data_IF_716888567299
#
_entry.id   IF_716888567299
#
_cell.length_a   1.000
_cell.length_b   1.000
_cell.length_c   1.000
_cell.angle_alpha   90.00
_cell.angle_beta   90.00
_cell.angle_gamma   90.00
#
_symmetry.space_group_name_H-M   'P 1'
#
loop_
_entity.id
_entity.type
_entity.pdbx_description
1 polymer ?
#
# COMPACT_ATOMS: atom_id res chain seq x y z
N UNK A 1 8.46 36.37 3.04
CA UNK A 1 9.04 35.68 3.46
C UNK A 1 7.69 34.31 3.06
N UNK A 2 8.31 33.95 2.28
CA UNK A 2 7.43 32.50 1.29
C UNK A 2 7.89 30.88 1.73
N UNK A 3 7.47 30.62 2.95
CA UNK A 3 7.38 29.33 3.33
C UNK A 3 8.03 28.00 2.36
N UNK A 4 9.28 27.41 2.09
CA UNK A 4 9.65 26.41 1.20
C UNK A 4 8.42 25.32 0.95
N UNK A 5 8.35 25.11 -0.63
CA UNK A 5 7.32 23.84 -0.90
C UNK A 5 7.42 22.85 -0.06
N UNK A 6 6.20 22.20 -0.73
CA UNK A 6 5.81 20.82 0.35
C UNK A 6 6.99 19.95 -0.10
N UNK A 7 7.74 18.67 1.19
CA UNK A 7 7.86 17.90 0.65
C UNK A 7 6.62 16.84 0.47
N UNK A 8 6.69 17.07 -0.82
CA UNK A 8 6.25 15.93 -1.67
C UNK A 8 6.98 14.64 -1.65
N UNK A 9 6.96 13.63 -0.65
CA UNK A 9 7.91 12.39 -1.21
C UNK A 9 7.38 11.69 -2.34
N UNK A 10 7.86 12.10 -4.04
CA UNK A 10 8.03 11.36 -4.89
C UNK A 10 8.42 10.32 -4.82
N UNK A 11 7.64 8.95 -3.89
CA UNK A 11 8.28 7.65 -3.99
C UNK A 11 7.88 6.96 -5.57
N UNK A 12 9.29 7.62 -6.14
CA UNK A 12 9.02 6.67 -7.91
C UNK A 12 8.69 5.06 -7.26
N UNK A 13 7.93 5.01 -7.44
CA UNK A 13 7.10 3.62 -7.67
C UNK A 13 7.54 3.13 -9.02
N UNK A 14 8.60 2.70 -9.12
CA UNK A 14 9.12 1.69 -10.26
C UNK A 14 7.89 0.48 -10.39
N UNK A 15 7.83 0.07 -11.52
CA UNK A 15 6.40 -1.21 -11.41
C UNK A 15 6.57 -2.35 -10.87
N UNK A 16 6.95 -2.42 -9.20
CA UNK A 16 7.23 -3.15 -8.32
C UNK A 16 6.20 -3.72 -8.10
N UNK A 17 5.81 -5.04 -9.12
CA UNK A 17 4.48 -5.82 -9.28
C UNK A 17 4.25 -6.51 -7.94
N UNK A 18 3.18 -6.35 -7.26
CA UNK A 18 2.67 -6.92 -6.28
C UNK A 18 2.87 -8.57 -6.31
N UNK A 19 3.42 -9.08 -5.06
CA UNK A 19 3.38 -10.80 -5.04
C UNK A 19 2.07 -10.70 -4.37
N UNK A 20 2.21 -10.26 -2.67
CA UNK A 20 0.99 -10.70 -2.13
C UNK A 20 0.34 -9.53 -1.25
N UNK A 21 -0.86 -9.71 -0.76
CA UNK A 21 -0.89 -8.95 0.28
C UNK A 21 -1.33 -10.18 1.67
N UNK A 22 -0.58 -9.74 3.31
CA UNK A 22 -0.58 -10.51 4.17
C UNK A 22 -1.80 -10.14 5.52
N UNK A 23 -1.27 -8.48 5.34
CA UNK A 23 -2.26 -8.15 6.42
C UNK A 23 -2.87 -6.81 5.40
N UNK A 24 -3.73 -6.32 6.60
CA UNK A 24 -4.99 -5.17 6.15
C UNK A 24 -4.97 -4.78 7.80
N UNK A 25 -5.03 -3.51 7.76
CA UNK A 25 -5.29 -2.76 9.47
C UNK A 25 -6.12 -1.50 8.95
N UNK A 26 -6.71 -0.89 10.00
CA UNK A 26 -7.47 0.39 9.98
C UNK A 26 -6.38 1.44 10.52
N UNK A 27 -6.71 3.12 9.71
CA UNK A 27 -5.78 3.49 10.57
C UNK A 27 -6.60 4.73 10.59
N UNK A 28 -6.94 5.92 11.38
CA UNK A 28 -7.66 6.88 11.47
C UNK A 28 -5.75 8.16 10.75
N UNK A 29 -5.94 8.55 9.42
CA UNK A 29 -4.81 9.41 8.63
C UNK A 29 -6.13 10.49 8.41
N UNK A 30 -6.05 12.24 9.38
CA UNK A 30 -6.30 13.54 9.04
C UNK A 30 -7.62 13.33 8.85
N UNK A 31 -8.24 12.61 10.31
CA UNK A 31 -9.47 12.39 10.79
C UNK A 31 -10.55 11.56 10.03
N UNK A 32 -10.41 10.98 9.03
CA UNK A 32 -11.04 10.32 8.12
C UNK A 32 -10.44 8.51 8.28
N UNK A 33 -11.02 7.63 8.04
CA UNK A 33 -10.96 6.47 8.55
C UNK A 33 -10.37 5.45 7.18
N UNK A 34 -9.03 5.33 7.02
CA UNK A 34 -8.37 4.41 6.32
C UNK A 34 -8.17 3.37 6.24
N UNK A 35 -8.09 2.15 5.44
CA UNK A 35 -7.77 0.93 5.13
C UNK A 35 -6.09 1.07 4.53
N UNK A 36 -5.29 0.47 5.26
CA UNK A 36 -4.11 -0.12 4.51
C UNK A 36 -3.78 -1.57 4.67
N UNK A 37 -3.28 -1.82 3.67
CA UNK A 37 -2.69 -3.02 3.51
C UNK A 37 -1.00 -3.61 3.39
N UNK A 38 -0.51 -4.40 4.17
CA UNK A 38 0.68 -4.71 4.24
C UNK A 38 1.17 -5.78 2.85
N UNK A 39 1.51 -4.99 1.62
CA UNK A 39 2.14 -5.07 0.34
C UNK A 39 3.35 -5.57 0.64
N UNK A 40 3.43 -7.18 0.22
CA UNK A 40 4.62 -7.71 -0.49
C UNK A 40 5.30 -7.35 -1.88
N UNK A 41 5.86 -7.03 -2.03
CA UNK A 41 6.51 -6.80 -3.42
C UNK A 41 7.36 -7.76 -4.12
N UNK A 42 6.69 -8.59 -5.32
CA UNK A 42 7.85 -8.89 -5.99
C UNK A 42 9.70 -8.97 -6.02
N UNK A 43 10.42 -9.72 -6.15
CA UNK A 43 11.96 -9.48 -5.82
C UNK A 43 12.36 -8.66 -5.05
N UNK A 44 11.41 -8.43 -4.30
CA UNK A 44 11.97 -7.49 -3.31
C UNK A 44 12.07 -8.22 -1.55
N UNK A 45 13.17 -7.89 -1.12
CA UNK A 45 13.29 -8.49 0.44
C UNK A 45 11.96 -8.39 1.23
N UNK A 46 11.50 -9.14 2.42
CA UNK A 46 10.57 -8.52 3.43
C UNK A 46 10.69 -7.64 4.15
N UNK A 47 12.18 -6.90 4.31
CA UNK A 47 12.20 -5.54 4.61
C UNK A 47 11.70 -4.59 3.91
N UNK A 48 11.21 -5.09 2.82
CA UNK A 48 10.70 -3.85 2.12
C UNK A 48 9.48 -3.77 1.58
N UNK A 49 8.59 -4.54 2.63
CA UNK A 49 7.20 -4.92 2.70
C UNK A 49 6.41 -3.28 3.15
N UNK A 50 5.44 -2.61 2.55
CA UNK A 50 4.92 -1.23 2.56
C UNK A 50 3.62 -1.62 3.44
N UNK A 51 3.17 -0.76 3.57
CA UNK A 51 1.56 -0.37 4.42
C UNK A 51 1.28 0.67 3.24
N UNK A 52 0.25 -0.05 2.78
CA UNK A 52 -0.32 1.19 1.47
C UNK A 52 -1.67 1.00 1.63
N UNK A 53 -2.39 2.26 1.25
CA UNK A 53 -3.38 2.50 1.13
C UNK A 53 -4.30 1.53 -0.05
N UNK A 54 -5.72 1.57 0.05
CA UNK A 54 -5.90 0.47 -1.14
C UNK A 54 -5.76 1.78 -2.34
N UNK A 55 -5.84 2.83 -2.66
CA UNK A 55 -5.54 3.46 -3.47
C UNK A 55 -4.44 4.00 -4.42
N UNK A 56 -3.75 3.62 -3.45
CA UNK A 56 -1.64 3.55 -3.98
C UNK A 56 -1.26 2.38 -3.88
N UNK A 57 -2.10 1.06 -4.51
CA UNK A 57 -1.59 -0.13 -4.48
C UNK A 57 -1.84 -0.18 -5.83
N UNK A 58 -0.62 -0.66 -6.82
CA UNK A 58 -0.47 -0.76 -7.97
C UNK A 58 -0.74 -2.38 -8.30
N UNK A 59 -2.05 -2.72 -9.47
CA UNK A 59 -2.95 -3.93 -9.55
C UNK A 59 -3.73 -4.10 -7.83
N UNK A 60 -4.02 -2.87 -7.35
CA UNK A 60 -4.81 -2.97 -6.25
C UNK A 60 -6.16 -3.97 -5.98
N UNK A 61 -7.10 -3.68 -7.09
CA UNK A 61 -8.37 -4.67 -7.49
C UNK A 61 -8.19 -6.25 -7.47
N UNK A 62 -6.90 -6.77 -8.46
CA UNK A 62 -6.72 -8.13 -8.35
C UNK A 62 -6.50 -8.48 -7.25
N UNK A 63 -4.78 -7.83 -6.43
CA UNK A 63 -4.57 -8.25 -5.48
C UNK A 63 -5.20 -8.39 -3.95
N UNK A 64 -5.94 -7.71 -3.81
CA UNK A 64 -7.26 -7.04 -2.63
C UNK A 64 -8.34 -8.50 -3.05
N UNK A 65 -8.75 -8.49 -4.42
CA UNK A 65 -9.88 -9.88 -4.97
C UNK A 65 -9.41 -11.09 -4.51
N UNK A 66 -7.87 -11.55 -4.42
CA UNK A 66 -6.96 -12.52 -3.96
C UNK A 66 -6.87 -12.63 -2.20
N UNK A 67 -6.72 -11.48 -1.65
CA UNK A 67 -6.44 -11.40 -0.42
C UNK A 67 -8.18 -11.89 0.01
N UNK A 68 -9.05 -11.02 -0.33
CA UNK A 68 -10.55 -11.64 0.35
C UNK A 68 -10.76 -12.78 -0.18
N UNK A 69 -10.68 -13.58 -0.72
CA UNK A 69 -10.51 -14.54 -1.71
C UNK A 69 -9.73 -15.92 -0.33
N UNK A 70 -8.71 -15.45 0.00
CA UNK A 70 -8.60 -16.17 0.49
C UNK A 70 -8.49 -16.62 2.15
N UNK A 71 -9.30 -15.22 2.65
CA UNK A 71 -9.69 -15.22 3.90
C UNK A 71 -11.11 -15.63 4.09
N UNK A 72 -11.90 -15.87 3.40
CA UNK A 72 -13.25 -16.92 3.70
C UNK A 72 -12.64 -18.50 3.55
N UNK A 73 -12.16 -18.73 3.00
CA UNK A 73 -11.43 -20.39 3.31
C UNK A 73 -11.29 -20.68 4.54
#
# INVERSE_FOLDING_TARGET
MFHTPQDIVEVEYSPCQVKKMIKSRKIRLNEKGHRQHLVIFKNKPADKDKWLVEDSIPDGELSLRRFRASRRA
#
